data_IF_196046098150
#
_entry.id   IF_196046098150
#
_cell.length_a   1.000
_cell.length_b   1.000
_cell.length_c   1.000
_cell.angle_alpha   90.00
_cell.angle_beta   90.00
_cell.angle_gamma   90.00
#
_symmetry.space_group_name_H-M   'P 1'
#
loop_
_entity.id
_entity.type
_entity.pdbx_description
1 polymer ?
#
# COMPACT_ATOMS: atom_id res chain seq x y z
N UNK A 1 -22.16 5.97 -8.01
CA UNK A 1 -21.20 6.07 -6.62
C UNK A 1 -20.21 6.44 -6.58
N UNK A 2 -19.40 5.88 -7.18
CA UNK A 2 -17.82 5.94 -7.86
C UNK A 2 -17.76 7.40 -8.03
N UNK A 3 -18.23 8.57 -8.28
CA UNK A 3 -18.22 9.46 -8.99
C UNK A 3 -17.42 10.65 -7.79
N UNK A 4 -18.29 10.58 -6.46
CA UNK A 4 -17.96 11.73 -5.33
C UNK A 4 -16.65 12.10 -4.53
N UNK A 5 -16.21 10.24 -4.53
CA UNK A 5 -14.60 9.80 -4.18
C UNK A 5 -13.55 10.54 -4.68
N UNK A 6 -13.56 10.11 -5.98
CA UNK A 6 -12.60 11.12 -7.40
C UNK A 6 -12.86 12.01 -7.22
N UNK A 7 -14.02 13.49 -6.87
CA UNK A 7 -13.68 14.14 -7.45
C UNK A 7 -13.31 14.86 -6.01
N UNK A 8 -14.06 14.61 -5.00
CA UNK A 8 -13.10 14.90 -3.74
C UNK A 8 -11.70 14.81 -4.01
N UNK A 9 -11.24 13.49 -3.95
CA UNK A 9 -9.76 13.42 -4.16
C UNK A 9 -9.31 14.53 -5.32
N UNK A 10 -9.65 14.65 -6.37
CA UNK A 10 -9.01 15.89 -7.39
C UNK A 10 -9.15 17.35 -6.52
N UNK A 11 -10.69 17.47 -5.67
CA UNK A 11 -10.15 18.96 -4.93
C UNK A 11 -9.59 19.16 -3.94
N UNK A 12 -9.14 18.10 -2.82
CA UNK A 12 -8.01 18.09 -2.38
C UNK A 12 -6.80 18.17 -3.43
N UNK A 13 -6.72 17.32 -4.03
CA UNK A 13 -5.27 17.56 -4.95
C UNK A 13 -5.30 19.12 -5.17
N UNK A 14 -6.25 19.82 -6.00
CA UNK A 14 -6.11 20.80 -6.15
C UNK A 14 -5.84 21.95 -5.20
N UNK A 15 -6.64 22.27 -4.01
CA UNK A 15 -6.69 22.84 -2.82
C UNK A 15 -5.34 23.04 -1.92
N UNK A 16 -5.14 21.76 -1.75
CA UNK A 16 -3.91 21.43 -0.69
C UNK A 16 -2.89 21.95 -1.29
N UNK A 17 -2.24 23.17 -0.28
CA UNK A 17 -0.67 23.45 -0.75
C UNK A 17 0.81 22.45 -0.26
N UNK A 18 0.19 21.10 0.22
CA UNK A 18 1.26 20.41 0.85
C UNK A 18 0.86 19.15 -0.37
N UNK A 19 0.24 18.98 -1.36
CA UNK A 19 0.34 17.67 -2.36
C UNK A 19 1.72 17.92 -3.35
N UNK A 20 2.25 16.83 -3.29
CA UNK A 20 3.05 16.57 -4.41
C UNK A 20 3.05 16.72 -6.40
N UNK A 21 1.90 18.49 -6.08
CA UNK A 21 1.46 18.64 -7.43
C UNK A 21 2.63 18.20 -8.31
N UNK A 22 3.63 19.18 -8.21
CA UNK A 22 4.65 19.33 -9.33
C UNK A 22 5.50 17.90 -9.29
N UNK A 23 5.56 16.97 -8.67
CA UNK A 23 6.03 15.64 -9.16
C UNK A 23 5.02 15.17 -9.39
N UNK A 24 3.69 14.78 -9.30
CA UNK A 24 2.15 14.02 -9.83
C UNK A 24 2.04 14.87 -11.53
N UNK A 25 2.35 16.19 -11.40
CA UNK A 25 2.51 16.45 -13.11
C UNK A 25 3.51 16.47 -13.31
N UNK A 26 4.49 15.85 -13.39
CA UNK A 26 5.65 16.19 -14.49
C UNK A 26 5.97 17.15 -14.43
N UNK A 27 6.56 18.04 -13.07
CA UNK A 27 6.93 19.60 -13.06
C UNK A 27 8.41 19.09 -13.03
N UNK A 28 8.24 18.26 -12.11
CA UNK A 28 9.70 17.88 -11.04
C UNK A 28 9.97 16.29 -11.36
N UNK A 29 11.20 16.08 -11.75
CA UNK A 29 11.79 14.38 -11.29
C UNK A 29 11.52 14.56 -10.44
N UNK A 30 11.48 12.86 -10.05
CA UNK A 30 11.85 11.98 -8.70
C UNK A 30 12.54 12.03 -8.32
N UNK A 31 13.59 12.19 -6.90
CA UNK A 31 14.22 12.04 -6.30
C UNK A 31 14.31 10.47 -5.88
N UNK A 32 15.91 9.76 -6.12
CA UNK A 32 16.35 8.95 -5.47
C UNK A 32 18.07 9.33 -4.92
N UNK A 33 17.92 7.92 -3.62
CA UNK A 33 19.40 7.91 -3.28
C UNK A 33 20.12 7.24 -3.75
N UNK A 34 20.68 6.79 -4.47
CA UNK A 34 22.04 5.50 -4.57
C UNK A 34 22.30 5.43 -3.15
N UNK A 35 22.90 6.05 -2.32
CA UNK A 35 23.63 5.07 -1.03
C UNK A 35 23.08 4.24 -0.51
N UNK A 36 21.74 4.15 -0.92
CA UNK A 36 20.52 2.92 -0.26
C UNK A 36 21.14 1.52 -0.90
N UNK A 37 21.26 0.60 0.08
CA UNK A 37 21.43 -0.86 -0.68
C UNK A 37 20.25 -1.61 0.25
N UNK A 38 19.95 -3.06 -0.50
CA UNK A 38 19.52 -3.83 0.16
C UNK A 38 19.59 -4.24 1.29
N UNK A 39 19.37 -5.00 2.54
CA UNK A 39 19.67 -5.26 4.00
C UNK A 39 20.46 -6.58 3.23
N UNK A 40 19.97 -7.53 2.43
CA UNK A 40 20.58 -8.78 2.20
C UNK A 40 19.90 -8.83 0.60
N UNK A 41 20.94 -10.04 -0.05
CA UNK A 41 20.27 -10.45 -1.19
C UNK A 41 18.82 -11.45 -1.33
N UNK A 42 18.05 -11.33 -2.06
CA UNK A 42 16.95 -12.26 -1.92
C UNK A 42 16.49 -12.60 -3.15
N UNK A 43 17.20 -12.28 -4.41
CA UNK A 43 16.96 -13.27 -5.58
C UNK A 43 17.71 -12.46 -6.78
N UNK A 44 18.86 -13.13 -7.46
CA UNK A 44 19.75 -12.61 -8.24
C UNK A 44 19.42 -11.62 -9.45
N UNK A 45 18.24 -12.08 -9.54
CA UNK A 45 18.02 -11.59 -11.27
C UNK A 45 16.92 -10.23 -10.51
N UNK A 46 16.49 -10.17 -9.39
CA UNK A 46 15.49 -9.24 -8.95
C UNK A 46 16.10 -8.19 -8.02
N UNK A 47 17.14 -8.49 -7.50
CA UNK A 47 18.05 -7.65 -6.46
C UNK A 47 18.28 -6.11 -7.29
N UNK A 48 18.59 -5.84 -8.55
CA UNK A 48 18.83 -4.63 -8.76
C UNK A 48 17.25 -4.03 -9.02
N UNK A 49 16.44 -4.60 -8.89
CA UNK A 49 15.22 -3.66 -9.21
C UNK A 49 14.50 -3.37 -8.06
N UNK A 50 15.00 -4.58 -6.88
CA UNK A 50 14.41 -3.92 -5.78
C UNK A 50 15.62 -2.91 -4.89
N UNK A 51 16.85 -2.82 -5.25
CA UNK A 51 17.54 -1.87 -4.58
C UNK A 51 17.29 -0.45 -5.31
N UNK A 52 16.45 -0.15 -7.00
CA UNK A 52 16.21 0.59 -7.58
C UNK A 52 15.00 1.30 -6.79
N UNK A 53 13.93 0.47 -6.46
CA UNK A 53 12.90 0.77 -5.79
C UNK A 53 12.98 1.18 -4.41
N UNK A 54 14.10 0.55 -3.35
CA UNK A 54 14.33 1.05 -1.97
C UNK A 54 15.04 2.81 -2.35
N UNK A 55 15.80 2.94 -3.40
CA UNK A 55 16.62 4.06 -3.65
C UNK A 55 15.74 4.99 -3.77
N UNK A 56 14.30 5.01 -4.48
CA UNK A 56 13.25 6.17 -4.74
C UNK A 56 12.74 6.74 -3.56
N UNK A 57 12.80 7.69 -3.40
CA UNK A 57 12.42 8.47 -2.32
C UNK A 57 10.71 8.89 -2.64
N UNK A 58 10.10 9.03 -4.05
CA UNK A 58 9.29 9.34 -4.35
C UNK A 58 7.98 8.30 -4.77
N UNK A 59 8.18 7.98 -5.90
CA UNK A 59 7.50 6.89 -6.10
C UNK A 59 8.89 6.24 -7.32
N UNK A 60 8.44 4.72 -7.51
CA UNK A 60 9.08 3.47 -8.13
C UNK A 60 7.74 2.68 -9.09
N UNK A 61 8.29 2.71 -10.58
CA UNK A 61 7.50 2.31 -11.10
C UNK A 61 7.98 0.76 -11.76
N UNK A 62 6.93 0.02 -10.88
CA UNK A 62 7.72 -2.00 -11.70
C UNK A 62 7.12 -2.01 -12.53
N UNK A 63 7.47 -2.17 -13.77
CA UNK A 63 6.67 -2.77 -14.93
C UNK A 63 7.36 -3.89 -15.71
N UNK A 64 6.46 -5.07 -15.78
CA UNK A 64 7.11 -6.37 -16.20
C UNK A 64 5.40 -7.32 -16.86
N UNK A 65 5.99 -8.30 -17.63
CA UNK A 65 4.79 -9.05 -18.12
C UNK A 65 4.06 -10.03 -17.20
N UNK A 66 3.06 -10.06 -17.62
CA UNK A 66 2.16 -11.02 -16.53
C UNK A 66 2.62 -12.75 -16.12
N UNK A 67 3.12 -13.02 -15.17
CA UNK A 67 3.86 -14.53 -14.16
C UNK A 67 5.37 -14.27 -14.31
N UNK A 68 5.94 -13.40 -14.25
CA UNK A 68 7.38 -12.54 -13.94
C UNK A 68 7.57 -12.45 -12.38
N UNK A 69 7.17 -13.08 -11.78
CA UNK A 69 6.88 -12.89 -9.91
C UNK A 69 6.90 -10.98 -9.81
N UNK A 70 6.17 -10.60 -10.22
CA UNK A 70 5.98 -9.17 -9.37
C UNK A 70 5.42 -9.21 -8.40
N UNK A 71 4.35 -9.82 -8.60
CA UNK A 71 3.58 -10.03 -6.92
C UNK A 71 3.41 -10.87 -6.10
N UNK A 72 3.66 -12.20 -6.80
CA UNK A 72 4.41 -13.43 -5.46
C UNK A 72 5.47 -13.10 -4.68
N UNK A 73 6.69 -12.70 -5.80
CA UNK A 73 7.66 -12.34 -5.54
C UNK A 73 8.80 -11.15 -5.57
N UNK A 74 8.55 -10.11 -6.12
CA UNK A 74 8.97 -8.89 -5.88
C UNK A 74 8.25 -8.27 -4.56
N UNK A 75 6.98 -8.00 -4.87
CA UNK A 75 6.23 -7.58 -3.78
C UNK A 75 6.71 -7.81 -2.59
N UNK A 76 6.77 -9.11 -1.98
CA UNK A 76 7.01 -9.75 -0.87
C UNK A 76 8.43 -9.86 -0.66
N UNK A 77 9.45 -9.40 -1.49
CA UNK A 77 11.12 -8.94 -1.27
C UNK A 77 10.51 -7.51 -0.32
N UNK A 78 9.91 -6.80 -1.39
CA UNK A 78 9.95 -5.11 -0.96
C UNK A 78 9.27 -5.77 0.41
N UNK A 79 8.20 -5.57 0.37
CA UNK A 79 7.71 -5.88 2.31
C UNK A 79 8.63 -6.28 3.49
N UNK A 80 9.51 -7.59 3.10
CA UNK A 80 10.33 -8.42 4.07
C UNK A 80 11.85 -7.33 4.38
N UNK A 81 11.81 -6.49 3.16
CA UNK A 81 12.69 -5.65 2.77
C UNK A 81 12.54 -4.15 4.00
N UNK A 82 11.37 -3.85 3.54
CA UNK A 82 10.84 -2.88 4.36
C UNK A 82 10.63 -3.22 5.87
N UNK A 83 10.17 -4.13 5.87
CA UNK A 83 9.84 -4.13 7.70
C UNK A 83 11.18 -4.82 8.67
N UNK A 84 12.36 -4.82 7.43
CA UNK A 84 13.34 -5.22 8.20
C UNK A 84 14.26 -4.30 8.56
N UNK A 85 14.43 -3.38 7.24
CA UNK A 85 15.07 -1.48 7.74
C UNK A 85 14.10 -0.60 8.39
N UNK A 86 12.78 -1.23 8.54
CA UNK A 86 12.14 -0.43 9.57
C UNK A 86 10.77 -0.79 10.07
N UNK A 87 11.29 -1.31 11.19
CA UNK A 87 10.58 -2.68 11.89
C UNK A 87 9.49 -1.89 12.81
N UNK A 88 9.05 -0.53 13.27
CA UNK A 88 7.94 0.25 13.25
C UNK A 88 7.24 0.89 11.94
N UNK A 89 7.80 0.64 10.97
CA UNK A 89 7.13 1.61 9.52
C UNK A 89 5.88 0.69 8.94
N UNK A 90 5.10 0.95 8.76
CA UNK A 90 3.69 0.57 8.05
C UNK A 90 3.56 0.36 6.49
N UNK A 91 3.36 -0.56 6.15
CA UNK A 91 3.06 -0.58 4.52
C UNK A 91 1.84 -0.93 4.13
N UNK A 92 1.58 0.17 3.59
CA UNK A 92 0.22 -0.08 2.67
C UNK A 92 0.21 -0.73 1.69
N UNK A 93 -0.94 -2.09 1.30
CA UNK A 93 -0.99 -2.40 -0.05
C UNK A 93 -1.87 -2.60 -0.86
N UNK A 94 -2.01 -2.12 -1.74
CA UNK A 94 -3.29 -1.89 -2.60
C UNK A 94 -3.45 -2.74 -4.03
N UNK A 95 -4.45 -2.83 -4.26
CA UNK A 95 -4.73 -3.80 -6.13
C UNK A 95 -6.21 -3.57 -6.40
N UNK A 96 -6.40 -3.54 -7.21
CA UNK A 96 -7.96 -2.76 -8.04
C UNK A 96 -8.52 -3.88 -7.48
N UNK A 97 -8.53 -5.00 -7.52
CA UNK A 97 -9.53 -5.65 -7.82
C UNK A 97 -9.23 -6.84 -5.89
N UNK A 98 -10.87 -7.47 -5.39
CA UNK A 98 -10.41 -8.25 -4.39
C UNK A 98 -9.98 -9.49 -4.52
N UNK A 99 -9.82 -9.81 -5.46
CA UNK A 99 -9.02 -10.83 -6.03
C UNK A 99 -7.20 -10.92 -6.03
N UNK A 100 -7.34 -9.54 -6.71
CA UNK A 100 -5.71 -9.44 -6.49
C UNK A 100 -5.01 -8.82 -5.50
N UNK A 101 -6.25 -8.72 -4.31
CA UNK A 101 -5.94 -8.51 -2.58
C UNK A 101 -5.91 -9.78 -2.23
N UNK A 102 -6.65 -10.78 -2.80
CA UNK A 102 -6.75 -12.29 -1.80
C UNK A 102 -5.23 -12.73 -2.22
N UNK A 103 -4.53 -12.71 -3.30
CA UNK A 103 -3.07 -13.07 -3.79
C UNK A 103 -2.65 -12.09 -2.91
N UNK A 104 -2.96 -11.35 -2.14
CA UNK A 104 -1.40 -10.71 -1.90
C UNK A 104 -1.92 -10.93 -0.54
N UNK A 105 -2.73 -11.43 0.63
CA UNK A 105 -3.23 -11.68 1.20
C UNK A 105 -2.66 -13.50 1.52
N UNK A 106 -2.65 -14.08 0.42
CA UNK A 106 -1.68 -15.52 0.18
C UNK A 106 -0.63 -15.39 0.69
N UNK A 107 0.38 -14.41 -0.20
CA UNK A 107 1.25 -14.36 -0.31
C UNK A 107 2.37 -14.04 0.99
N UNK A 108 1.39 -13.21 1.36
CA UNK A 108 2.06 -12.43 2.95
C UNK A 108 1.64 -13.60 4.21
N UNK A 109 0.71 -14.33 4.09
CA UNK A 109 0.42 -15.62 5.23
C UNK A 109 1.06 -16.73 4.66
N UNK A 110 1.25 -17.25 3.67
CA UNK A 110 2.86 -17.97 3.13
C UNK A 110 4.22 -17.75 3.67
N UNK A 111 4.22 -16.46 3.77
CA UNK A 111 5.56 -15.58 3.94
C UNK A 111 5.79 -15.70 5.66
N UNK A 112 4.41 -16.06 6.64
CA UNK A 112 4.10 -15.55 7.99
C UNK A 112 4.61 -14.55 8.47
N UNK A 113 3.87 -13.37 7.43
CA UNK A 113 3.85 -11.69 7.85
C UNK A 113 2.47 -11.62 8.35
N UNK A 114 2.58 -10.86 9.51
CA UNK A 114 1.37 -10.40 9.70
C UNK A 114 0.61 -9.15 9.14
N UNK A 115 -0.98 -9.51 9.24
CA UNK A 115 -1.57 -8.22 8.21
C UNK A 115 -2.84 -8.02 8.73
N UNK A 116 -3.28 -7.19 8.13
CA UNK A 116 -4.65 -6.44 8.83
C UNK A 116 -5.18 -6.23 7.17
N UNK A 117 -6.61 -7.00 7.17
CA UNK A 117 -7.06 -6.47 5.71
C UNK A 117 -8.34 -5.81 6.18
N UNK A 118 -8.45 -4.66 4.97
CA UNK A 118 -9.90 -3.76 5.41
C UNK A 118 -10.17 -4.07 4.21
N UNK A 119 -11.55 -4.74 4.61
CA UNK A 119 -12.70 -4.68 3.37
C UNK A 119 -13.76 -5.22 4.06
N UNK A 120 -14.81 -5.98 3.24
CA UNK A 120 -16.24 -6.42 3.65
C UNK A 120 -15.67 -8.39 3.72
N UNK A 121 -16.67 -8.69 4.46
CA UNK A 121 -16.48 -10.50 4.45
C UNK A 121 -16.69 -11.33 3.06
N UNK A 122 -18.06 -10.13 2.55
CA UNK A 122 -18.39 -10.97 1.28
C UNK A 122 -17.68 -10.53 0.36
N UNK A 123 -16.66 -10.09 0.19
CA UNK A 123 -15.73 -10.02 -1.13
C UNK A 123 -14.47 -10.32 -0.69
N UNK A 124 -14.37 -11.03 0.35
CA UNK A 124 -12.96 -11.80 0.96
C UNK A 124 -12.97 -13.11 0.99
N UNK A 125 -12.10 -13.56 0.34
CA UNK A 125 -12.36 -15.53 0.22
C UNK A 125 -11.94 -15.55 2.03
N UNK A 126 -12.58 -16.79 1.88
CA UNK A 126 -13.14 -17.37 3.42
C UNK A 126 -11.64 -17.83 4.21
N UNK A 127 -10.65 -18.21 3.39
CA UNK A 127 -9.12 -17.88 4.32
C UNK A 127 -8.69 -16.60 4.63
N UNK A 128 -9.33 -15.77 4.59
CA UNK A 128 -8.48 -14.46 5.16
C UNK A 128 -9.61 -13.68 5.35
N UNK A 129 -10.65 -14.44 5.97
CA UNK A 129 -11.74 -13.91 6.74
C UNK A 129 -11.18 -13.48 8.37
N UNK A 130 -10.13 -14.44 8.91
CA UNK A 130 -9.66 -14.09 10.30
C UNK A 130 -9.35 -12.64 10.00
N UNK A 131 -8.16 -12.23 9.07
CA UNK A 131 -7.45 -11.31 8.97
C UNK A 131 -8.03 -9.91 8.42
N UNK A 132 -9.70 -9.66 8.35
CA UNK A 132 -10.70 -8.85 8.37
C UNK A 132 -10.35 -8.11 9.36
N UNK A 133 -10.05 -6.37 9.67
CA UNK A 133 -10.26 -5.72 10.48
C UNK A 133 -11.28 -6.21 11.96
N UNK A 134 -12.18 -6.27 10.85
CA UNK A 134 -13.96 -6.58 11.66
C UNK A 134 -13.71 -8.33 12.07
N UNK A 135 -13.24 -8.54 11.70
CA UNK A 135 -12.95 -9.65 12.69
C UNK A 135 -11.60 -9.62 13.55
N UNK A 136 -10.80 -8.97 13.40
CA UNK A 136 -9.58 -8.95 14.31
C UNK A 136 -10.34 -7.87 15.53
N UNK A 137 -10.96 -7.23 15.27
CA UNK A 137 -11.47 -6.21 16.54
C UNK A 137 -12.54 -6.62 17.31
N UNK A 138 -13.45 -7.68 16.14
CA UNK A 138 -14.43 -8.23 17.22
C UNK A 138 -15.90 -7.57 17.45
N UNK A 139 -17.01 -7.98 17.32
CA UNK A 139 -18.19 -7.18 16.79
C UNK A 139 -18.86 -5.95 17.85
N UNK A 140 -18.25 -5.36 18.42
CA UNK A 140 -18.32 -4.13 19.43
C UNK A 140 -16.87 -3.46 19.62
N UNK A 141 -16.14 -2.86 18.65
CA UNK A 141 -15.26 -2.14 18.83
C UNK A 141 -14.95 -0.93 19.15
N UNK A 142 -14.33 -0.82 20.51
CA UNK A 142 -14.25 1.07 20.90
C UNK A 142 -12.78 1.36 20.19
N UNK A 143 -13.04 3.06 19.54
CA UNK A 143 -11.91 3.27 18.47
C UNK A 143 -10.67 3.39 19.52
N UNK A 144 -10.65 2.97 20.60
CA UNK A 144 -9.01 2.55 21.02
C UNK A 144 -8.55 1.03 20.79
N UNK A 145 -9.52 0.31 20.52
CA UNK A 145 -9.30 -1.30 20.05
C UNK A 145 -8.60 -0.57 18.81
N UNK A 146 -9.69 -0.50 18.05
CA UNK A 146 -9.13 -0.42 16.39
C UNK A 146 -7.67 0.44 16.70
N UNK A 147 -7.30 1.46 17.23
CA UNK A 147 -6.31 2.11 17.20
C UNK A 147 -5.34 0.94 17.44
N UNK A 148 -5.63 0.47 18.61
CA UNK A 148 -4.40 -0.27 19.12
C UNK A 148 -3.98 -1.56 18.37
N UNK A 149 -5.04 -2.33 17.47
CA UNK A 149 -4.82 -3.50 16.30
C UNK A 149 -4.31 -2.61 15.18
N UNK A 150 -4.31 -1.74 14.58
CA UNK A 150 -3.82 -0.94 13.59
C UNK A 150 -2.07 -0.55 14.37
N UNK A 151 -2.08 -0.14 15.72
CA UNK A 151 -0.74 0.29 15.94
C UNK A 151 0.43 -0.68 15.74
N UNK A 152 -0.38 -2.05 16.13
CA UNK A 152 0.61 -3.26 16.32
C UNK A 152 0.59 -4.00 15.52
N UNK A 153 -0.20 -3.66 14.37
CA UNK A 153 0.30 -4.46 12.40
C UNK A 153 0.69 -3.90 11.67
N UNK A 154 2.13 -3.61 11.06
CA UNK A 154 2.59 -3.02 10.34
C UNK A 154 2.31 -3.65 8.72
N UNK A 155 1.45 -4.54 8.44
CA UNK A 155 0.98 -4.18 6.81
C UNK A 155 -0.66 -3.94 6.61
N UNK A 156 -0.97 -3.16 6.24
CA UNK A 156 -2.65 -3.18 5.79
C UNK A 156 -2.59 -3.31 4.21
N UNK A 157 -3.27 -4.09 3.85
CA UNK A 157 -3.94 -4.74 3.21
C UNK A 157 -5.24 -4.14 2.36
N UNK A 158 -5.70 -3.41 1.66
CA UNK A 158 -7.40 -3.88 0.99
C UNK A 158 -7.07 -3.51 -0.91
N UNK A 159 -8.43 -3.08 -1.19
CA UNK A 159 -8.53 -2.40 -2.44
C UNK A 159 -8.72 -0.88 -2.44
N UNK A 160 -7.96 -0.21 -3.81
CA UNK A 160 -7.98 0.82 -3.59
C UNK A 160 -9.34 1.60 -3.55
N UNK A 161 -10.29 1.14 -3.75
CA UNK A 161 -11.75 2.02 -3.99
C UNK A 161 -12.05 1.48 -1.86
N UNK A 162 -11.68 0.63 -1.55
CA UNK A 162 -11.79 0.65 -0.06
C UNK A 162 -11.44 1.30 1.00
N UNK A 163 -9.85 1.58 0.72
CA UNK A 163 -8.95 2.68 0.99
C UNK A 163 -9.05 3.87 1.26
N UNK A 164 -9.76 4.30 -0.32
CA UNK A 164 -9.88 5.67 -0.36
C UNK A 164 -11.28 5.73 0.10
N UNK A 165 -12.18 5.19 0.43
CA UNK A 165 -13.95 5.38 1.24
C UNK A 165 -13.52 5.41 2.78
N UNK A 166 -12.33 5.01 3.40
CA UNK A 166 -11.81 4.62 4.71
C UNK A 166 -10.27 5.75 4.59
N UNK A 167 -10.68 7.05 4.31
CA UNK A 167 -9.64 7.74 4.52
C UNK A 167 -9.20 8.15 5.92
N UNK A 168 -9.73 7.58 6.82
CA UNK A 168 -9.49 7.78 8.50
C UNK A 168 -8.67 6.90 8.70
N UNK A 169 -8.01 5.70 7.80
CA UNK A 169 -6.55 5.14 8.27
C UNK A 169 -5.19 5.96 7.86
N UNK A 170 -5.28 7.17 7.25
CA UNK A 170 -4.17 8.09 7.01
C UNK A 170 -4.39 8.55 7.95
N UNK A 171 -5.54 8.97 8.95
CA UNK A 171 -5.33 10.12 10.22
C UNK A 171 -5.48 9.03 11.36
N UNK A 172 -4.92 7.52 11.34
CA UNK A 172 -4.61 6.77 12.39
C UNK A 172 -3.07 5.87 12.43
N UNK A 173 -2.92 5.84 10.93
CA UNK A 173 -1.38 5.35 10.46
C UNK A 173 -0.66 5.92 9.65
N UNK A 174 0.60 6.04 10.31
CA UNK A 174 1.36 7.13 8.79
C UNK A 174 1.85 5.93 8.14
N UNK A 175 2.16 5.98 6.88
CA UNK A 175 2.48 4.62 5.96
C UNK A 175 3.88 5.45 5.03
N UNK A 176 4.90 4.92 5.66
CA UNK A 176 6.25 5.21 4.85
C UNK A 176 6.49 4.74 3.49
N UNK A 177 5.73 3.63 3.15
CA UNK A 177 5.85 2.95 2.06
C UNK A 177 4.29 2.51 1.78
N UNK A 178 3.95 2.38 0.49
CA UNK A 178 2.76 2.23 -0.34
C UNK A 178 2.86 1.76 -1.47
N UNK A 179 2.26 0.29 -2.06
CA UNK A 179 2.78 -0.23 -3.11
C UNK A 179 1.21 -0.59 -3.19
N UNK A 180 0.93 -0.33 -5.09
CA UNK A 180 -0.20 -0.38 -5.51
C UNK A 180 -0.15 -1.45 -6.73
N UNK A 181 -0.63 -2.98 -6.78
CA UNK A 181 -0.76 -4.19 -7.71
C UNK A 181 -1.16 -3.53 -8.86
N UNK A 182 -1.32 -4.17 -9.84
CA UNK A 182 -1.91 -3.58 -11.07
C UNK A 182 -2.52 -2.60 -11.09
N UNK A 183 -1.23 -1.39 -11.00
CA UNK A 183 -1.79 -0.05 -11.14
C UNK A 183 -2.37 0.54 -12.15
N UNK A 184 -2.33 -0.04 -13.37
CA UNK A 184 -2.33 0.26 -14.93
C UNK A 184 -4.01 0.41 -14.83
N UNK A 185 -4.63 -0.67 -14.05
CA UNK A 185 -6.29 -0.95 -13.87
C UNK A 185 -7.40 0.17 -13.25
N UNK A 186 -6.32 1.24 -12.26
CA UNK A 186 -6.63 2.22 -11.82
C UNK A 186 -6.70 3.56 -12.23
N UNK A 187 -8.04 4.47 -12.56
CA UNK A 187 -8.29 5.48 -13.09
C UNK A 187 -7.49 6.15 -12.54
N UNK A 188 -6.56 7.40 -12.87
CA UNK A 188 -6.06 8.45 -12.49
C UNK A 188 -6.70 9.16 -11.25
N UNK A 189 -8.24 9.66 -11.29
CA UNK A 189 -8.18 10.21 -9.90
C UNK A 189 -8.66 9.23 -9.24
N UNK A 190 -8.38 8.24 -9.21
CA UNK A 190 -8.09 7.23 -7.81
C UNK A 190 -6.88 7.33 -7.26
N UNK A 191 -5.60 7.24 -8.12
CA UNK A 191 -4.57 7.54 -7.91
C UNK A 191 -4.09 8.58 -7.21
N UNK A 192 -4.15 9.39 -7.84
CA UNK A 192 -4.30 11.07 -7.71
C UNK A 192 -4.83 10.79 -5.98
N UNK A 193 -6.13 10.60 -5.34
CA UNK A 193 -6.67 10.67 -4.41
C UNK A 193 -6.03 9.99 -3.38
N UNK A 194 -5.47 8.50 -3.68
CA UNK A 194 -4.58 7.81 -2.53
C UNK A 194 -3.21 8.87 -2.51
N UNK A 195 -2.55 8.78 -3.27
CA UNK A 195 -1.54 9.94 -3.36
C UNK A 195 -1.44 10.53 -2.66
N UNK A 196 -2.70 12.16 -2.85
CA UNK A 196 -2.94 13.30 -2.12
C UNK A 196 -3.29 12.99 -0.20
N UNK A 197 -3.88 12.02 -0.60
CA UNK A 197 -4.37 11.63 1.05
C UNK A 197 -2.73 10.90 1.67
N UNK A 198 -2.14 10.20 1.27
CA UNK A 198 -1.07 10.04 1.85
C UNK A 198 0.14 10.94 2.17
N UNK A 199 -0.07 11.64 3.73
CA UNK A 199 0.87 12.52 3.98
C UNK A 199 2.09 12.01 4.69
N UNK A 200 2.79 11.66 3.67
CA UNK A 200 4.31 10.82 4.07
C UNK A 200 5.49 12.16 3.84
N UNK A 201 5.56 12.70 5.09
CA UNK A 201 6.91 13.47 4.45
C UNK A 201 8.13 12.31 4.47
N UNK A 202 8.16 12.57 3.65
CA UNK A 202 9.66 11.94 2.80
C UNK A 202 9.23 11.42 0.94
#
# INVERSE_FOLDING_TARGET
VGGSAGIRALYTFVTSAHCRKALLLSQTAPRADTNITLSRSYNEALDPVLTKAKQALDYFLLVGPPGTGKTSMALRYLVEEQLKTCPNGKILLMAYTNRAVDEICGMLAEAGINFIRIGNKLSCATAYEPYLLSSVVGSRPTLDHIRQKLSETCVIVGTTSTIQSRDYIFNLCHFPLAIIDEASQILEPGIIGLLASHRGNR
#
